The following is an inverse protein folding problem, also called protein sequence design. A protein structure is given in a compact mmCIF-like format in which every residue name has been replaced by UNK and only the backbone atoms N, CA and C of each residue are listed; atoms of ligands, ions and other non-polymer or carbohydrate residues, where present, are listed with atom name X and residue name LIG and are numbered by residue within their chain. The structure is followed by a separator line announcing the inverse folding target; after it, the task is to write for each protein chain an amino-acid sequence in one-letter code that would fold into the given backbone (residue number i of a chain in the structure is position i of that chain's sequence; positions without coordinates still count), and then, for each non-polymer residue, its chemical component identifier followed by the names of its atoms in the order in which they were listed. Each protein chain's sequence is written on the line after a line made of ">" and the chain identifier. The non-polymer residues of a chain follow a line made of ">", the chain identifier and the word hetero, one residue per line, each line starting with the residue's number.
data_IF_016580211201
#
_entry.id   IF_016580211201
#
_cell.length_a   1.000
_cell.length_b   1.000
_cell.length_c   1.000
_cell.angle_alpha   90.00
_cell.angle_beta   90.00
_cell.angle_gamma   90.00
#
_symmetry.space_group_name_H-M   'P 1'
#
loop_
_entity.id
_entity.type
_entity.pdbx_description
1 polymer ?
#
# COMPACT_ATOMS: atom_id res chain seq x y z
N UNK A 1 -14.48 7.66 30.68
CA UNK A 1 -14.53 8.31 30.02
C UNK A 1 -14.22 7.94 28.60
N UNK A 2 -14.24 7.21 27.77
CA UNK A 2 -13.57 6.35 26.60
C UNK A 2 -14.34 6.35 26.09
N UNK A 3 -15.65 6.71 25.19
CA UNK A 3 -16.49 7.03 23.99
C UNK A 3 -15.68 8.13 22.92
N UNK A 4 -15.18 9.18 24.04
CA UNK A 4 -14.61 10.44 23.38
C UNK A 4 -13.27 10.00 22.42
N UNK A 5 -12.67 8.81 22.59
CA UNK A 5 -11.00 8.25 21.95
C UNK A 5 -11.50 7.27 20.93
N UNK A 6 -13.03 6.35 21.04
CA UNK A 6 -12.90 5.93 19.56
C UNK A 6 -13.82 6.46 18.43
N UNK A 7 -14.30 7.37 18.63
CA UNK A 7 -14.86 8.32 17.85
C UNK A 7 -13.66 9.01 17.28
N UNK A 8 -13.06 9.75 17.51
CA UNK A 8 -11.58 10.35 17.61
C UNK A 8 -10.95 9.69 16.47
N UNK A 9 -10.67 8.35 16.44
CA UNK A 9 -10.05 7.33 15.60
C UNK A 9 -10.75 6.83 14.54
N UNK A 10 -11.88 6.61 14.70
CA UNK A 10 -12.59 6.32 13.62
C UNK A 10 -13.04 7.70 12.43
N UNK A 11 -12.57 8.92 13.08
CA UNK A 11 -12.83 10.15 12.30
C UNK A 11 -11.45 10.11 11.24
N UNK A 12 -10.11 9.99 12.29
CA UNK A 12 -9.06 9.99 11.71
C UNK A 12 -9.05 8.80 10.89
N UNK A 13 -9.94 7.76 10.73
CA UNK A 13 -9.77 6.37 9.77
C UNK A 13 -10.22 6.69 8.54
N UNK A 14 -11.49 7.49 8.53
CA UNK A 14 -12.24 7.98 7.61
C UNK A 14 -11.65 8.58 6.67
N UNK A 15 -11.23 10.07 7.52
CA UNK A 15 -10.29 11.31 6.85
C UNK A 15 -8.94 10.81 5.94
N UNK A 16 -8.22 9.76 6.81
CA UNK A 16 -7.35 9.25 5.88
C UNK A 16 -7.64 8.05 4.80
N UNK A 17 -8.44 7.32 4.56
CA UNK A 17 -9.42 6.69 3.80
C UNK A 17 -9.41 7.83 2.57
N UNK A 18 -10.37 9.10 3.04
CA UNK A 18 -10.31 9.75 2.11
C UNK A 18 -9.41 10.57 1.42
N UNK A 19 -8.44 10.92 2.17
CA UNK A 19 -6.68 11.35 1.63
C UNK A 19 -6.20 9.74 0.65
N UNK A 20 -6.62 8.91 0.85
CA UNK A 20 -5.59 7.47 0.10
C UNK A 20 -6.15 7.62 -1.04
N UNK A 21 -8.12 7.79 -1.12
CA UNK A 21 -8.67 7.37 -2.57
C UNK A 21 -8.49 8.66 -3.52
N UNK A 22 -8.21 9.96 -2.51
CA UNK A 22 -8.07 11.06 -4.19
C UNK A 22 -6.88 10.96 -3.88
N UNK A 23 -5.99 10.27 -3.42
CA UNK A 23 -4.56 9.94 -4.03
C UNK A 23 -4.49 8.87 -5.28
N UNK A 24 -5.15 8.24 -4.47
CA UNK A 24 -5.19 7.32 -5.62
C UNK A 24 -5.87 7.20 -6.75
N UNK A 25 -6.89 8.20 -7.01
CA UNK A 25 -7.70 8.77 -7.78
C UNK A 25 -6.67 9.35 -8.70
N UNK A 26 -6.09 10.42 -8.12
CA UNK A 26 -5.02 11.11 -8.69
C UNK A 26 -3.86 10.69 -9.19
N UNK A 27 -3.16 10.04 -8.36
CA UNK A 27 -2.47 8.93 -9.34
C UNK A 27 -3.03 8.56 -10.42
N UNK A 28 -4.12 8.06 -10.70
CA UNK A 28 -4.75 6.66 -11.59
C UNK A 28 -4.85 7.95 -12.60
N UNK A 29 -5.74 9.21 -12.44
CA UNK A 29 -5.94 10.67 -13.62
C UNK A 29 -4.38 11.25 -13.85
N UNK A 30 -3.13 11.14 -12.81
CA UNK A 30 -1.94 11.37 -13.44
C UNK A 30 -1.06 10.04 -14.22
N UNK A 31 -1.58 9.28 -14.39
CA UNK A 31 -1.02 8.29 -15.37
C UNK A 31 -1.74 8.28 -16.31
N UNK A 32 -3.12 8.40 -16.88
CA UNK A 32 -3.75 8.60 -18.12
C UNK A 32 -3.31 9.57 -18.49
N UNK A 33 -2.80 11.07 -18.03
CA UNK A 33 -2.17 12.07 -18.42
C UNK A 33 -1.13 11.66 -19.01
N UNK A 34 -0.16 11.12 -18.37
CA UNK A 34 1.55 10.47 -18.42
C UNK A 34 1.35 9.62 -19.75
N UNK A 35 0.54 8.59 -19.74
CA UNK A 35 -0.05 7.46 -20.69
C UNK A 35 -0.27 8.37 -21.71
N UNK A 36 -0.96 9.56 -22.05
CA UNK A 36 -0.89 10.12 -23.27
C UNK A 36 -0.60 11.12 -23.60
N UNK A 37 0.36 11.23 -22.23
CA UNK A 37 1.72 12.41 -22.83
C UNK A 37 2.97 11.63 -24.12
N UNK A 38 2.86 10.54 -23.47
CA UNK A 38 3.96 9.67 -23.87
C UNK A 38 3.93 9.00 -25.17
N UNK A 39 1.98 8.74 -25.71
CA UNK A 39 1.59 8.18 -27.08
C UNK A 39 1.43 9.67 -27.54
N UNK A 40 1.38 10.96 -27.49
CA UNK A 40 1.85 12.03 -27.93
C UNK A 40 3.42 11.99 -28.13
N UNK A 41 4.30 12.19 -27.49
CA UNK A 41 5.47 12.18 -27.87
C UNK A 41 6.16 10.67 -29.15
N UNK A 42 5.29 9.48 -28.58
CA UNK A 42 5.65 8.62 -29.86
C UNK A 42 4.72 8.99 -31.18
N UNK A 43 4.04 10.27 -31.22
CA UNK A 43 3.43 10.75 -32.46
C UNK A 43 2.01 9.87 -32.68
N UNK A 44 1.42 9.73 -31.83
CA UNK A 44 -0.02 9.44 -31.59
C UNK A 44 -0.89 10.46 -31.86
N UNK A 45 -0.91 11.54 -31.66
CA UNK A 45 -1.25 12.89 -32.21
C UNK A 45 -2.75 12.36 -31.92
N UNK A 46 -2.95 12.66 -30.12
CA UNK A 46 -4.35 12.41 -29.97
C UNK A 46 -5.15 13.39 -30.06
N UNK A 47 -4.78 14.24 -30.21
CA UNK A 47 -6.12 15.72 -30.34
C UNK A 47 -6.53 15.65 -31.75
N UNK A 48 -5.72 14.78 -33.08
CA UNK A 48 -6.55 14.58 -33.85
C UNK A 48 -7.63 14.36 -34.65
N UNK A 49 -8.64 15.09 -35.77
CA UNK A 49 -9.67 14.43 -35.72
C UNK A 49 -10.04 12.83 -36.28
N UNK A 50 -8.85 12.29 -36.74
CA UNK A 50 -9.46 11.14 -36.90
C UNK A 50 -8.67 10.20 -35.63
N UNK A 51 -9.44 10.16 -34.69
CA UNK A 51 -8.83 8.96 -33.26
C UNK A 51 -8.81 7.55 -33.54
N UNK A 52 -9.03 6.94 -35.04
CA UNK A 52 -9.23 5.59 -35.27
C UNK A 52 -7.74 4.92 -34.95
N UNK A 53 -7.93 4.07 -34.45
CA UNK A 53 -6.56 3.03 -33.89
C UNK A 53 -5.86 2.82 -34.98
N UNK A 54 -6.17 2.53 -36.34
CA UNK A 54 -5.65 2.80 -37.66
C UNK A 54 -4.38 3.70 -37.77
N UNK A 55 -5.49 5.11 -37.94
CA UNK A 55 -4.68 6.38 -37.91
C UNK A 55 -3.85 6.75 -36.63
N UNK A 56 -4.06 6.59 -35.64
CA UNK A 56 -2.79 6.61 -34.46
C UNK A 56 -1.86 5.15 -34.50
N UNK A 57 -2.06 4.27 -34.76
CA UNK A 57 -0.70 3.63 -34.98
C UNK A 57 0.06 3.71 -36.45
N UNK A 58 -0.46 4.21 -37.24
CA UNK A 58 0.03 4.78 -38.63
C UNK A 58 0.89 5.96 -38.55
N UNK A 59 0.50 7.18 -37.49
CA UNK A 59 0.89 8.37 -37.41
C UNK A 59 2.50 8.01 -36.15
N UNK A 60 2.43 7.26 -35.68
CA UNK A 60 3.14 6.14 -34.52
C UNK A 60 4.54 6.03 -35.62
N UNK A 61 4.14 4.95 -36.50
CA UNK A 61 4.98 4.68 -37.24
C UNK A 61 5.66 5.31 -37.89
N UNK A 62 4.84 6.32 -39.03
CA UNK A 62 5.37 7.19 -39.72
C UNK A 62 6.23 8.29 -38.64
N UNK A 63 6.23 8.75 -37.30
CA UNK A 63 7.44 9.10 -36.59
C UNK A 63 8.31 8.38 -36.35
N UNK A 64 8.36 7.07 -36.20
CA UNK A 64 9.16 6.22 -35.84
C UNK A 64 9.39 5.40 -37.06
N UNK A 65 10.33 5.91 -38.02
CA UNK A 65 10.72 5.28 -39.20
C UNK A 65 11.48 3.52 -39.04
N UNK A 66 11.82 3.45 -37.83
CA UNK A 66 12.64 2.24 -37.24
C UNK A 66 12.46 1.83 -35.67
N UNK A 67 12.57 0.15 -35.40
CA UNK A 67 12.42 -0.41 -34.31
C UNK A 67 13.38 0.18 -33.40
N UNK A 68 14.45 1.01 -33.63
CA UNK A 68 15.57 1.45 -32.83
C UNK A 68 15.16 2.85 -32.24
N UNK A 69 14.58 4.06 -33.23
CA UNK A 69 13.93 4.73 -32.98
C UNK A 69 12.68 4.75 -32.38
N UNK A 70 11.82 3.83 -32.72
CA UNK A 70 10.74 3.43 -31.27
C UNK A 70 11.31 3.20 -30.35
N UNK A 71 12.19 2.08 -29.97
CA UNK A 71 12.48 1.78 -28.85
C UNK A 71 13.06 3.14 -27.98
N UNK A 72 13.77 3.84 -28.86
CA UNK A 72 14.96 5.39 -27.96
C UNK A 72 13.80 6.38 -28.44
N UNK A 73 12.80 6.37 -28.64
CA UNK A 73 11.72 7.23 -28.63
C UNK A 73 10.94 7.18 -26.94
N UNK A 74 10.20 5.45 -26.68
CA UNK A 74 9.82 5.14 -25.77
C UNK A 74 10.45 5.39 -24.24
N UNK A 75 11.71 5.01 -24.50
CA UNK A 75 12.58 5.22 -23.49
C UNK A 75 13.02 6.75 -22.95
N UNK A 76 13.12 7.40 -23.64
CA UNK A 76 13.24 8.98 -23.85
C UNK A 76 11.48 9.29 -22.89
N UNK A 77 10.29 8.69 -23.88
CA UNK A 77 9.26 9.01 -23.25
C UNK A 77 8.71 8.75 -21.83
N UNK A 78 9.08 7.31 -21.55
CA UNK A 78 9.08 6.77 -20.40
C UNK A 78 9.92 7.18 -19.48
N UNK A 79 11.00 8.08 -19.31
CA UNK A 79 12.14 8.28 -18.61
C UNK A 79 11.28 9.00 -16.92
N UNK A 80 10.85 9.96 -17.14
CA UNK A 80 10.41 10.56 -16.17
C UNK A 80 8.86 9.62 -15.21
N UNK A 81 8.53 8.75 -15.96
CA UNK A 81 7.55 8.24 -15.60
C UNK A 81 7.96 6.92 -14.36
N UNK A 82 8.96 6.40 -15.16
CA UNK A 82 9.95 5.38 -14.07
C UNK A 82 9.86 5.92 -13.35
N UNK A 83 10.37 6.66 -12.82
CA UNK A 83 11.29 7.33 -11.09
C UNK A 83 9.80 7.58 -10.78
N UNK A 84 8.70 8.02 -11.30
CA UNK A 84 7.30 8.09 -10.63
C UNK A 84 6.43 7.27 -10.13
N UNK A 85 6.46 6.36 -11.06
CA UNK A 85 5.72 4.92 -10.78
C UNK A 85 6.87 4.11 -9.28
N UNK A 86 8.15 4.17 -9.35
CA UNK A 86 8.91 3.48 -8.54
C UNK A 86 8.96 4.00 -7.17
N UNK A 87 8.38 5.34 -7.07
CA UNK A 87 8.73 6.16 -5.62
C UNK A 87 7.16 5.62 -5.43
N UNK A 88 6.45 6.15 -6.29
CA UNK A 88 4.80 5.65 -5.41
C UNK A 88 4.72 4.18 -4.86
N UNK A 89 5.26 3.49 -5.70
CA UNK A 89 5.29 1.64 -5.38
C UNK A 89 5.59 1.60 -4.09
N UNK A 90 6.88 2.41 -4.09
CA UNK A 90 7.98 2.47 -2.99
C UNK A 90 7.15 2.76 -1.77
N UNK A 91 6.36 4.38 -1.98
CA UNK A 91 5.61 4.70 -0.75
C UNK A 91 4.49 3.42 -0.71
N UNK A 92 3.63 3.20 -1.54
CA UNK A 92 2.63 2.26 -1.33
C UNK A 92 2.90 0.83 -0.50
N UNK A 93 4.07 0.28 -0.75
CA UNK A 93 4.41 -0.79 -0.12
C UNK A 93 4.94 -0.37 1.21
N UNK A 94 5.78 1.22 1.70
CA UNK A 94 6.09 1.12 3.04
C UNK A 94 4.70 1.36 3.89
N UNK A 95 3.80 1.83 3.00
CA UNK A 95 2.64 2.48 3.94
C UNK A 95 1.58 0.63 4.30
N UNK A 96 1.87 -0.17 3.00
CA UNK A 96 1.28 -1.60 3.55
C UNK A 96 1.52 -1.83 4.31
N UNK A 97 3.39 -1.76 4.57
CA UNK A 97 4.07 -2.52 5.77
C UNK A 97 3.52 -2.02 6.89
N UNK A 98 3.75 -0.55 7.47
CA UNK A 98 3.53 0.10 8.78
C UNK A 98 1.91 -0.39 8.70
N UNK A 99 1.04 -0.46 7.67
CA UNK A 99 -0.33 -0.81 8.23
C UNK A 99 -0.39 -1.85 9.06
N UNK A 100 0.15 -2.86 7.78
CA UNK A 100 0.22 -4.33 8.79
C UNK A 100 1.05 -4.31 9.86
N UNK A 101 1.95 -3.60 10.46
CA UNK A 101 2.76 -3.67 11.45
C UNK A 101 1.59 -3.45 12.44
N UNK A 102 1.12 -1.75 11.96
CA UNK A 102 0.26 -1.64 13.31
C UNK A 102 -0.85 -2.31 13.46
N UNK A 103 -1.57 -3.38 12.77
CA UNK A 103 -2.35 -3.98 12.68
C UNK A 103 -1.93 -5.10 13.74
N UNK A 104 -0.64 -5.78 14.03
CA UNK A 104 0.04 -6.66 14.48
C UNK A 104 -0.33 -6.53 15.42
N UNK A 105 0.29 -4.77 15.84
CA UNK A 105 1.10 -4.00 17.31
C UNK A 105 -0.34 -3.90 18.06
N UNK A 106 -1.92 -3.95 17.13
CA UNK A 106 -2.98 -3.66 17.81
C UNK A 106 -3.40 -4.97 18.45
N UNK A 107 -3.31 -6.07 17.52
CA UNK A 107 -3.97 -7.62 18.09
C UNK A 107 -2.81 -8.77 18.88
N UNK A 108 -2.12 -8.31 18.70
CA UNK A 108 -0.42 -9.50 18.99
C UNK A 108 -0.02 -9.26 20.25
N UNK A 109 0.48 -7.59 20.50
CA UNK A 109 0.62 -7.08 21.93
C UNK A 109 -0.28 -7.53 23.01
N UNK A 110 -1.69 -7.32 22.72
CA UNK A 110 -2.63 -7.44 23.76
C UNK A 110 -2.86 -9.59 24.30
N UNK A 111 -2.60 -10.00 22.91
CA UNK A 111 -2.36 -11.40 23.18
C UNK A 111 -1.22 -12.17 24.13
N UNK A 112 -0.55 -11.44 23.42
CA UNK A 112 0.92 -11.63 24.22
C UNK A 112 1.25 -11.61 25.87
N UNK A 113 0.19 -10.28 26.24
CA UNK A 113 0.61 -10.12 27.46
C UNK A 113 -0.80 -10.85 27.95
N UNK A 114 -1.93 -11.22 27.43
CA UNK A 114 -3.01 -11.78 27.97
C UNK A 114 -2.36 -13.82 28.29
N UNK A 115 -1.64 -13.57 27.45
CA UNK A 115 -0.79 -15.05 27.38
C UNK A 115 -0.08 -15.11 28.23
N UNK A 116 0.78 -14.19 28.85
CA UNK A 116 1.89 -14.25 30.20
C UNK A 116 1.01 -13.75 31.29
N UNK A 117 0.34 -13.20 31.06
CA UNK A 117 -0.66 -13.51 32.67
C UNK A 117 -1.08 -14.70 32.81
N UNK A 118 -1.42 -15.41 32.13
CA UNK A 118 -2.53 -16.48 31.90
C UNK A 118 -1.35 -17.35 32.71
N UNK A 119 0.01 -17.55 31.72
CA UNK A 119 0.95 -18.61 32.18
C UNK A 119 1.59 -18.12 33.60
N UNK A 120 1.63 -16.81 34.08
CA UNK A 120 1.95 -16.29 35.27
C UNK A 120 1.04 -17.06 36.26
N UNK A 121 -0.58 -16.93 35.96
CA UNK A 121 -1.19 -17.45 36.98
C UNK A 121 -1.66 -19.17 37.09
N UNK A 122 -0.81 -20.04 36.30
CA UNK A 122 -0.76 -21.44 35.96
C UNK A 122 0.44 -21.83 36.84
N UNK A 123 1.12 -20.99 36.97
CA UNK A 123 2.29 -21.12 37.46
C UNK A 123 2.02 -21.12 38.95
N UNK A 124 1.60 -20.04 39.19
CA UNK A 124 1.06 -20.06 40.52
C UNK A 124 -0.10 -20.72 41.42
N UNK A 125 -0.76 -21.37 40.63
CA UNK A 125 -1.65 -22.50 40.90
C UNK A 125 -0.98 -23.55 41.43
N UNK A 126 0.38 -23.83 40.05
CA UNK A 126 1.15 -24.97 39.93
C UNK A 126 1.80 -24.68 41.49
N UNK A 127 2.34 -24.07 41.82
CA UNK A 127 3.33 -24.00 43.12
C UNK A 127 2.38 -23.68 44.47
N UNK A 128 0.94 -23.45 44.29
CA UNK A 128 0.36 -22.93 45.75
C UNK A 128 -0.13 -24.98 45.61
N UNK A 129 -0.38 -25.75 44.79
CA UNK A 129 -0.62 -27.18 44.73
C UNK A 129 0.15 -27.64 45.03
N UNK A 130 1.27 -27.45 44.96
CA UNK A 130 2.66 -28.08 45.25
C UNK A 130 3.10 -27.73 46.47
N UNK A 131 2.60 -26.69 47.27
CA UNK A 131 3.12 -26.36 48.53
C UNK A 131 1.85 -26.93 49.67
N UNK A 132 0.47 -27.01 48.80
CA UNK A 132 -0.35 -27.75 49.84
C UNK A 132 -0.35 -29.19 50.06
N UNK A 133 -0.05 -30.50 48.67
CA UNK A 133 0.43 -31.21 48.85
C UNK A 133 1.63 -31.49 49.41
N UNK A 134 2.97 -31.09 50.03
CA UNK A 134 4.24 -30.76 50.53
C UNK A 134 3.24 -30.72 52.08
N UNK A 135 2.59 -29.80 52.73
CA UNK A 135 2.19 -29.32 53.58
C UNK A 135 1.05 -30.64 54.30
N UNK A 136 0.36 -31.73 52.89
CA UNK A 136 -0.11 -32.99 53.28
C UNK A 136 0.04 -34.17 53.28
N UNK A 137 1.60 -34.16 53.34
CA UNK A 137 2.48 -35.04 53.09
C UNK A 137 3.28 -35.10 54.71
N UNK A 138 3.75 -33.73 55.08
CA UNK A 138 4.31 -33.45 56.23
C UNK A 138 3.41 -33.79 57.66
N UNK A 139 2.07 -33.84 57.67
CA UNK A 139 1.65 -33.77 58.17
C UNK A 139 1.19 -35.65 58.82
#
# INVERSE_FOLDING_TARGET
>A
MSAKNSKSQVDRLTTLKDQLQRQLQSGLSTVEQEGKKVLNQLGADLDNEDKSLKAVVTRIRAKNNTLKDFARNIDAATYDVRGRIRWNATMMSAYAKMQAEKAMDKEVKPRLETYKHNLESRIKDLLDKVTLLKEKISH
#
